data_IF_420091768536
#
_entry.id   IF_420091768536
#
_cell.length_a   1.000
_cell.length_b   1.000
_cell.length_c   1.000
_cell.angle_alpha   90.00
_cell.angle_beta   90.00
_cell.angle_gamma   90.00
#
_symmetry.space_group_name_H-M   'P 1'
#
loop_
_entity.id
_entity.type
_entity.pdbx_description
1 polymer ?
#
# COMPACT_ATOMS: atom_id res chain seq x y z
N UNK A 1 -23.75 -14.71 -27.32
CA UNK A 1 -22.82 -13.66 -27.87
C UNK A 1 -23.00 -12.49 -26.90
N UNK A 2 -23.67 -11.69 -25.55
CA UNK A 2 -23.39 -11.47 -24.41
C UNK A 2 -22.11 -11.72 -23.35
N UNK A 3 -22.61 -13.28 -23.57
CA UNK A 3 -21.48 -14.24 -22.59
C UNK A 3 -19.64 -14.28 -22.87
N UNK A 4 -19.52 -14.08 -24.19
CA UNK A 4 -18.68 -13.70 -25.24
C UNK A 4 -17.69 -12.38 -24.92
N UNK A 5 -18.58 -11.23 -25.03
CA UNK A 5 -18.10 -9.91 -25.11
C UNK A 5 -17.91 -9.49 -23.27
N UNK A 6 -18.90 -9.81 -22.56
CA UNK A 6 -18.40 -9.74 -21.34
C UNK A 6 -17.27 -10.52 -20.82
N UNK A 7 -16.99 -11.79 -21.40
CA UNK A 7 -15.69 -12.17 -20.75
C UNK A 7 -14.09 -11.69 -21.29
N UNK A 8 -14.47 -11.45 -22.84
CA UNK A 8 -13.50 -10.24 -23.24
C UNK A 8 -13.04 -9.31 -22.18
N UNK A 9 -14.31 -8.50 -22.23
CA UNK A 9 -14.25 -7.22 -21.54
C UNK A 9 -13.60 -7.16 -20.00
N UNK A 10 -14.20 -8.61 -19.20
CA UNK A 10 -13.62 -9.08 -17.87
C UNK A 10 -11.58 -9.21 -18.10
N UNK A 11 -11.32 -10.05 -19.22
CA UNK A 11 -9.77 -9.85 -19.64
C UNK A 11 -8.76 -8.96 -19.44
N UNK A 12 -9.88 -7.86 -20.69
CA UNK A 12 -9.18 -6.51 -20.57
C UNK A 12 -9.20 -5.82 -19.25
N UNK A 13 -9.73 -5.89 -18.61
CA UNK A 13 -9.72 -4.75 -17.09
C UNK A 13 -9.07 -5.76 -16.59
N UNK A 14 -8.57 -7.09 -16.17
CA UNK A 14 -7.56 -7.88 -15.41
C UNK A 14 -6.11 -6.98 -16.26
N UNK A 15 -6.46 -7.49 -17.44
CA UNK A 15 -4.57 -7.00 -18.08
C UNK A 15 -4.23 -5.47 -17.39
N UNK A 16 -5.36 -4.54 -17.69
CA UNK A 16 -5.51 -3.32 -17.16
C UNK A 16 -4.91 -3.09 -15.37
N UNK A 17 -5.71 -3.75 -14.92
CA UNK A 17 -5.46 -3.99 -13.39
C UNK A 17 -3.38 -4.50 -12.79
N UNK A 18 -3.23 -5.62 -13.82
CA UNK A 18 -1.67 -6.17 -13.84
C UNK A 18 -0.45 -5.13 -14.23
N UNK A 19 -1.04 -4.31 -15.32
CA UNK A 19 -0.08 -3.62 -15.89
C UNK A 19 -0.05 -1.82 -14.95
N UNK A 20 -1.38 -2.05 -14.35
CA UNK A 20 -0.37 -0.82 -13.22
C UNK A 20 0.08 -1.74 -12.15
N UNK A 21 -0.74 -2.54 -11.43
CA UNK A 21 0.30 -3.41 -10.89
C UNK A 21 1.61 -3.21 -10.73
N UNK A 22 2.25 -3.87 -12.11
CA UNK A 22 3.62 -4.06 -12.85
C UNK A 22 4.73 -2.36 -12.15
N UNK A 23 3.77 -1.78 -12.96
CA UNK A 23 4.03 -0.24 -12.22
C UNK A 23 4.48 0.45 -11.16
N UNK A 24 3.36 -0.17 -10.70
CA UNK A 24 3.50 0.19 -9.50
C UNK A 24 4.93 -0.51 -8.22
N UNK A 25 4.37 -1.49 -8.39
CA UNK A 25 5.99 -2.84 -8.23
C UNK A 25 7.38 -2.02 -8.41
N UNK A 26 7.68 -2.00 -9.74
CA UNK A 26 8.45 -1.61 -10.01
C UNK A 26 9.33 -0.10 -9.33
N UNK A 27 7.98 1.01 -9.33
CA UNK A 27 8.44 2.14 -8.86
C UNK A 27 8.84 2.01 -7.28
N UNK A 28 8.10 1.07 -6.21
CA UNK A 28 8.96 0.33 -4.99
C UNK A 28 9.64 0.04 -5.12
N UNK A 29 10.39 -0.42 -5.95
CA UNK A 29 11.27 -1.36 -6.04
C UNK A 29 12.83 -0.37 -6.22
N UNK A 30 12.41 0.54 -7.40
CA UNK A 30 12.98 1.65 -7.91
C UNK A 30 13.11 2.63 -6.87
N UNK A 31 12.71 2.82 -5.78
CA UNK A 31 12.79 3.37 -4.47
C UNK A 31 13.31 3.31 -3.46
N UNK A 32 13.95 1.26 -3.50
CA UNK A 32 14.37 0.60 -2.32
C UNK A 32 13.67 0.50 -1.38
N UNK A 33 12.43 0.59 -1.47
CA UNK A 33 11.16 0.52 -0.76
C UNK A 33 10.88 -1.25 -0.16
N UNK A 34 11.14 -1.96 -1.23
CA UNK A 34 10.84 -3.26 -1.00
C UNK A 34 11.68 -4.43 -1.56
N UNK A 35 11.48 -5.67 -0.81
CA UNK A 35 13.07 -6.39 -1.29
C UNK A 35 12.90 -7.31 -2.28
N UNK A 36 11.24 -7.84 -2.55
CA UNK A 36 11.22 -8.36 -4.18
C UNK A 36 9.68 -8.25 -4.59
N UNK A 37 10.18 -7.91 -6.13
CA UNK A 37 8.84 -7.72 -6.53
C UNK A 37 8.07 -8.80 -7.53
N UNK A 38 9.25 -9.26 -7.34
CA UNK A 38 7.68 -11.01 -7.42
C UNK A 38 7.19 -11.37 -6.47
N UNK A 39 7.71 -11.66 -5.37
CA UNK A 39 6.87 -12.16 -4.66
C UNK A 39 5.03 -10.95 -4.28
N UNK A 40 5.55 -9.66 -4.51
CA UNK A 40 4.81 -8.44 -4.86
C UNK A 40 3.78 -8.66 -5.66
N UNK A 41 4.08 -9.20 -6.87
CA UNK A 41 3.21 -8.93 -7.77
C UNK A 41 2.81 -10.40 -7.95
N UNK A 42 2.61 -11.52 -7.34
CA UNK A 42 1.90 -12.67 -6.93
C UNK A 42 0.89 -12.41 -5.79
N UNK A 43 1.54 -12.16 -4.85
CA UNK A 43 0.56 -11.41 -3.69
C UNK A 43 -1.01 -10.57 -3.78
N UNK A 44 -0.61 -10.03 -5.10
CA UNK A 44 -1.68 -9.01 -5.20
C UNK A 44 -2.60 -9.06 -6.54
N UNK A 45 -1.95 -10.62 -7.89
CA UNK A 45 -2.20 -11.27 -8.89
C UNK A 45 -3.56 -11.84 -8.26
N UNK A 46 -3.35 -12.49 -6.91
CA UNK A 46 -4.66 -13.20 -6.41
C UNK A 46 -5.68 -12.39 -5.44
N UNK A 47 -4.94 -11.31 -5.65
CA UNK A 47 -6.24 -10.82 -4.35
C UNK A 47 -7.09 -9.62 -4.92
N UNK A 48 -8.22 -9.46 -5.36
CA UNK A 48 -9.27 -8.20 -5.78
C UNK A 48 -9.43 -7.11 -5.22
N UNK A 49 -9.55 -6.58 -3.68
CA UNK A 49 -9.26 -5.73 -2.99
C UNK A 49 -7.61 -5.34 -3.16
N UNK A 50 -6.67 -5.94 -3.24
CA UNK A 50 -5.39 -5.50 -3.76
C UNK A 50 -5.01 -4.52 -4.86
N UNK A 51 -5.89 -5.14 -5.70
CA UNK A 51 -5.50 -4.09 -6.86
C UNK A 51 -6.11 -2.50 -6.82
N UNK A 52 -7.54 -2.86 -6.33
CA UNK A 52 -8.05 -0.88 -6.08
C UNK A 52 -7.20 -0.18 -5.10
N UNK A 53 -6.67 -1.17 -3.94
CA UNK A 53 -5.75 -0.05 -3.30
C UNK A 53 -4.43 0.11 -3.91
N UNK A 54 -4.01 -0.41 -4.86
CA UNK A 54 -2.53 -0.58 -5.82
C UNK A 54 -2.90 0.79 -6.36
N UNK A 55 -4.09 0.75 -7.67
CA UNK A 55 -4.22 2.00 -7.97
C UNK A 55 -4.33 3.48 -7.17
N UNK A 56 -4.87 3.38 -6.06
CA UNK A 56 -4.87 4.43 -5.22
C UNK A 56 -3.00 5.17 -4.53
N UNK A 57 -2.27 4.15 -4.79
CA UNK A 57 -1.19 4.16 -4.22
C UNK A 57 -0.38 4.51 -5.72
N UNK A 58 -0.17 4.07 -6.76
CA UNK A 58 -0.16 5.10 -7.66
C UNK A 58 -0.47 5.89 -8.17
N UNK A 59 -1.56 6.38 -7.86
CA UNK A 59 -2.47 7.76 -8.24
C UNK A 59 -1.96 8.81 -7.51
N UNK A 60 -1.69 7.99 -5.69
CA UNK A 60 -1.14 9.65 -4.78
C UNK A 60 0.69 9.47 -4.74
N UNK A 61 1.21 8.83 -5.04
CA UNK A 61 2.75 8.75 -5.26
C UNK A 61 3.28 9.00 -3.43
N UNK A 62 2.57 8.65 -2.11
CA UNK A 62 3.20 9.23 -1.19
C UNK A 62 4.50 9.04 -0.93
N UNK A 63 4.73 7.08 -1.35
CA UNK A 63 5.79 6.41 -0.94
C UNK A 63 7.14 7.06 -1.74
N UNK A 64 6.95 8.21 -2.61
CA UNK A 64 7.93 8.78 -3.22
C UNK A 64 8.86 9.45 -1.86
N UNK A 65 8.16 9.80 -0.82
CA UNK A 65 8.39 11.23 0.19
C UNK A 65 9.11 9.73 1.09
N UNK A 66 10.19 9.97 1.09
CA UNK A 66 10.93 9.01 2.26
C UNK A 66 10.82 9.00 3.85
N UNK A 67 10.30 10.40 3.89
CA UNK A 67 9.45 10.80 5.64
C UNK A 67 8.52 10.06 5.67
N UNK A 68 7.41 9.75 4.43
CA UNK A 68 6.51 8.95 4.84
C UNK A 68 7.05 7.34 4.87
N UNK A 69 7.84 6.55 4.46
CA UNK A 69 8.11 5.77 4.57
C UNK A 69 9.07 5.36 6.24
N UNK A 70 9.50 6.67 6.41
CA UNK A 70 9.99 6.36 8.01
C UNK A 70 9.08 6.34 9.03
N UNK A 71 7.61 7.09 8.90
CA UNK A 71 6.44 7.19 9.70
C UNK A 71 6.15 5.91 9.63
N UNK A 72 5.88 4.99 8.04
CA UNK A 72 5.33 3.62 8.01
C UNK A 72 6.71 3.15 8.87
N UNK A 73 7.56 2.88 8.79
CA UNK A 73 8.31 2.20 9.93
C UNK A 73 8.10 2.41 11.21
N UNK A 74 7.85 3.12 11.55
CA UNK A 74 7.80 3.79 13.23
C UNK A 74 6.42 3.56 13.55
N UNK A 75 5.09 3.78 12.99
CA UNK A 75 4.12 3.29 12.91
C UNK A 75 3.96 1.46 13.01
N UNK A 76 4.59 1.05 12.50
CA UNK A 76 4.70 -0.78 12.27
C UNK A 76 5.30 -1.49 13.47
N UNK A 77 6.58 -0.25 14.06
CA UNK A 77 6.96 -0.66 15.25
C UNK A 77 6.19 -0.69 16.37
N UNK A 78 5.37 0.58 16.46
CA UNK A 78 4.29 1.20 17.91
C UNK A 78 3.34 0.37 17.52
N UNK A 79 2.64 -0.59 16.62
CA UNK A 79 1.87 -1.05 17.01
C UNK A 79 1.59 -3.01 16.65
N UNK A 80 3.23 -2.98 16.70
CA UNK A 80 3.56 -4.72 16.84
C UNK A 80 3.42 -5.46 15.66
N UNK A 81 3.26 -4.22 14.48
CA UNK A 81 2.52 -5.53 13.24
C UNK A 81 3.80 -6.17 12.40
N UNK A 82 3.44 -7.00 12.26
CA UNK A 82 4.10 -8.41 11.55
C UNK A 82 4.34 -7.57 10.34
N UNK A 83 5.36 -6.85 9.95
CA UNK A 83 6.03 -6.70 9.07
C UNK A 83 7.33 -6.35 8.99
N UNK A 84 8.41 -6.97 8.50
CA UNK A 84 9.90 -7.26 8.65
C UNK A 84 10.55 -6.22 7.77
N UNK A 85 11.78 -6.33 7.76
CA UNK A 85 12.76 -5.37 7.34
C UNK A 85 13.60 -6.22 6.81
N UNK A 86 14.35 -6.03 5.58
CA UNK A 86 15.85 -6.88 5.44
C UNK A 86 17.13 -5.79 6.15
N UNK A 87 18.09 -6.23 5.93
CA UNK A 87 19.40 -6.00 6.62
C UNK A 87 19.58 -4.21 5.91
N UNK A 88 19.06 -3.60 4.49
CA UNK A 88 19.16 -2.55 4.37
C UNK A 88 17.81 -2.04 4.32
N UNK A 89 16.66 -2.17 5.20
CA UNK A 89 15.22 -1.34 5.62
C UNK A 89 14.76 -1.44 4.91
N UNK A 90 14.26 -2.04 3.74
CA UNK A 90 13.41 -2.37 2.80
C UNK A 90 12.72 -3.13 3.43
N UNK A 91 11.17 -3.24 3.28
CA UNK A 91 10.17 -3.71 3.44
C UNK A 91 10.24 -5.72 2.75
N UNK A 92 9.95 -6.55 3.75
CA UNK A 92 9.38 -7.97 3.68
C UNK A 92 7.91 -8.11 3.19
N UNK A 93 7.85 -8.10 2.18
CA UNK A 93 6.02 -8.25 1.93
C UNK A 93 6.20 -9.76 1.03
N UNK A 94 4.94 -10.42 1.36
CA UNK A 94 4.66 -11.62 1.58
C UNK A 94 2.88 -11.60 1.10
N UNK A 95 1.98 -12.65 1.24
CA UNK A 95 0.83 -12.74 0.78
C UNK A 95 0.13 -12.79 2.35
N UNK A 96 0.69 -12.66 3.51
CA UNK A 96 0.43 -12.60 4.36
C UNK A 96 0.26 -11.28 5.24
N UNK A 97 1.57 -10.59 4.62
CA UNK A 97 1.36 -8.90 4.98
C UNK A 97 1.11 -7.82 3.78
N UNK A 98 0.73 -8.07 3.31
CA UNK A 98 0.68 -7.46 1.61
C UNK A 98 -0.84 -6.00 1.79
N UNK A 99 -1.74 -6.89 2.77
CA UNK A 99 -3.08 -5.72 2.86
C UNK A 99 -2.75 -5.06 3.49
N UNK A 100 -1.97 -5.09 4.80
CA UNK A 100 -1.44 -4.44 5.76
C UNK A 100 -0.56 -3.36 4.69
N UNK A 101 0.15 -3.81 4.21
CA UNK A 101 1.66 -2.98 3.66
C UNK A 101 0.71 -2.03 2.43
N UNK A 102 -0.24 -2.26 1.50
CA UNK A 102 -0.97 -1.76 0.77
C UNK A 102 -1.88 -0.50 1.24
N UNK A 103 -2.50 -0.61 2.50
CA UNK A 103 -3.54 0.06 3.16
C UNK A 103 -2.42 1.08 3.86
N UNK A 104 -1.35 0.76 4.19
CA UNK A 104 -0.45 1.75 4.65
C UNK A 104 0.44 2.94 3.82
N UNK A 105 0.78 2.11 3.01
CA UNK A 105 1.17 2.97 1.73
C UNK A 105 0.42 3.99 0.95
N UNK A 106 -1.25 3.08 0.84
CA UNK A 106 -1.89 4.34 0.66
C UNK A 106 -2.63 5.57 1.41
N UNK A 107 -2.24 5.74 2.65
CA UNK A 107 -2.51 6.35 3.66
C UNK A 107 -4.20 7.16 3.08
N UNK A 108 -5.10 6.34 2.68
CA UNK A 108 -6.00 6.46 2.36
C UNK A 108 -7.39 5.35 3.75
N UNK A 109 -7.91 6.65 4.61
CA UNK A 109 -9.00 6.15 5.23
C UNK A 109 -8.72 5.18 6.60
N UNK A 110 -7.62 4.77 7.26
CA UNK A 110 -7.50 4.34 8.71
C UNK A 110 -6.75 6.27 8.80
N UNK A 111 -7.17 6.36 10.06
CA UNK A 111 -6.48 7.41 10.94
C UNK A 111 -4.89 7.37 9.84
N UNK A 112 -4.45 8.53 9.50
CA UNK A 112 -3.02 8.52 8.99
C UNK A 112 -2.21 8.34 10.41
N UNK A 113 -1.92 7.56 10.72
CA UNK A 113 -1.00 7.14 11.36
C UNK A 113 0.47 7.73 11.37
N UNK A 114 0.64 7.57 10.27
CA UNK A 114 2.12 8.24 9.60
C UNK A 114 2.35 9.98 9.89
N UNK A 115 1.05 10.37 9.37
CA UNK A 115 0.68 11.96 10.04
C UNK A 115 0.28 12.32 11.38
N UNK A 116 -0.25 11.27 11.66
CA UNK A 116 -1.35 11.54 13.13
C UNK A 116 -2.27 12.75 12.70
N UNK A 117 -3.04 12.48 11.93
CA UNK A 117 -4.04 13.23 11.15
C UNK A 117 -5.33 12.51 10.65
N UNK A 118 -6.36 12.55 10.94
CA UNK A 118 -7.69 12.01 10.70
C UNK A 118 -8.33 12.95 9.35
N UNK A 119 -7.98 11.87 8.18
CA UNK A 119 -8.23 12.33 6.73
C UNK A 119 -9.54 11.82 6.19
N UNK A 120 -10.86 12.67 6.75
CA UNK A 120 -12.45 12.06 6.09
C UNK A 120 -12.28 12.47 4.44
N UNK A 121 -12.56 12.46 3.67
CA UNK A 121 -12.90 12.70 2.18
C UNK A 121 -13.29 14.15 1.95
N UNK A 122 -13.94 14.69 3.33
CA UNK A 122 -14.27 16.46 3.47
C UNK A 122 -13.48 16.93 4.13
N UNK A 123 -12.70 16.96 5.29
CA UNK A 123 -11.89 17.08 6.26
C UNK A 123 -10.50 17.08 7.17
N UNK A 124 -10.22 17.61 7.20
CA UNK A 124 -8.72 17.41 7.88
C UNK A 124 -8.82 17.14 9.33
N UNK A 125 -8.83 17.27 10.45
CA UNK A 125 -8.79 16.98 11.82
C UNK A 125 -6.99 16.82 12.36
N UNK A 126 -6.50 18.00 13.12
CA UNK A 126 -5.25 17.04 13.89
C UNK A 126 -5.60 16.35 15.02
N UNK A 127 -5.05 15.19 15.06
CA UNK A 127 -5.16 14.55 16.70
C UNK A 127 -4.61 14.69 17.10
N UNK A 128 -4.88 15.60 18.53
CA UNK A 128 -3.86 15.69 19.94
C UNK A 128 -3.39 14.64 20.27
N UNK A 129 -2.65 13.97 20.73
CA UNK A 129 -2.35 12.93 21.57
C UNK A 129 -2.18 13.86 23.53
N UNK A 130 -3.02 12.55 23.98
CA UNK A 130 -3.21 12.82 25.45
C UNK A 130 -2.05 12.56 25.89
N UNK A 131 -0.90 13.31 26.38
CA UNK A 131 0.36 12.72 27.28
C UNK A 131 -0.64 12.37 28.49
N UNK A 132 -0.63 11.20 28.80
CA UNK A 132 -0.67 10.44 30.35
C UNK A 132 0.63 9.98 31.09
N UNK A 133 1.13 12.00 31.32
CA UNK A 133 2.57 12.28 32.27
C UNK A 133 1.56 11.48 33.57
N UNK A 134 2.21 10.30 34.23
CA UNK A 134 2.20 9.93 35.42
C UNK A 134 3.24 10.58 35.91
#
# INVERSE_FOLDING_TARGET
>A
MRDKANYELGLYIRAGLEAKRDVLVDALAENGIITSVDDLKVAIGTNKPCYVRLVSAEETRYFEDQHVIEDMKNIIAEHEWQIDFDGGGKFIVDENNIDLFLKLINDKRFISLIKKQMVDADRVEIVKTVDNAG
#
